data_IF_292635608754
#
_entry.id   IF_292635608754
#
_cell.length_a   1.000
_cell.length_b   1.000
_cell.length_c   1.000
_cell.angle_alpha   90.00
_cell.angle_beta   90.00
_cell.angle_gamma   90.00
#
_symmetry.space_group_name_H-M   'P 1'
#
loop_
_entity.id
_entity.type
_entity.pdbx_description
1 polymer ?
#
# COMPACT_ATOMS: atom_id res chain seq x y z
N UNK A 1 0.94 -23.59 -29.64
CA UNK A 1 1.79 -22.31 -28.68
C UNK A 1 0.60 -21.37 -28.30
N UNK A 2 -0.17 -21.15 -29.09
CA UNK A 2 -1.79 -20.31 -27.95
C UNK A 2 -2.33 -21.27 -26.87
N UNK A 3 -2.53 -22.17 -26.98
CA UNK A 3 -2.67 -23.19 -25.61
C UNK A 3 -1.99 -23.21 -25.22
N UNK A 4 -0.60 -22.95 -24.94
CA UNK A 4 0.80 -23.43 -23.80
C UNK A 4 0.21 -22.32 -23.20
N UNK A 5 0.50 -20.86 -24.29
CA UNK A 5 0.00 -19.90 -23.88
C UNK A 5 -1.28 -18.77 -22.49
N UNK A 6 -2.19 -19.83 -23.60
CA UNK A 6 -3.35 -19.85 -22.52
C UNK A 6 -3.54 -20.40 -20.94
N UNK A 7 -2.80 -22.06 -21.27
CA UNK A 7 -2.77 -22.64 -20.05
C UNK A 7 -2.02 -21.98 -18.79
N UNK A 8 -0.65 -21.42 -19.14
CA UNK A 8 0.27 -20.84 -18.78
C UNK A 8 -0.41 -19.66 -17.81
N UNK A 9 -0.97 -18.91 -18.95
CA UNK A 9 -1.66 -17.49 -17.91
C UNK A 9 -2.61 -18.33 -17.35
N UNK A 10 -3.46 -19.03 -17.23
CA UNK A 10 -4.12 -19.51 -16.35
C UNK A 10 -3.83 -19.38 -14.85
N UNK A 11 -3.19 -20.86 -15.28
CA UNK A 11 -2.25 -21.10 -14.00
C UNK A 11 -1.39 -20.24 -13.11
N UNK A 12 -1.03 -19.28 -14.00
CA UNK A 12 -0.54 -17.76 -12.84
C UNK A 12 -1.65 -17.20 -12.43
N UNK A 13 -2.52 -16.69 -13.07
CA UNK A 13 -3.90 -16.36 -12.57
C UNK A 13 -4.49 -17.04 -11.58
N UNK A 14 -4.56 -18.12 -11.22
CA UNK A 14 -4.78 -18.87 -10.31
C UNK A 14 -3.83 -18.99 -9.06
N UNK A 15 -2.62 -19.40 -9.17
CA UNK A 15 -1.78 -19.26 -8.07
C UNK A 15 -1.90 -17.52 -7.78
N UNK A 16 -1.35 -16.63 -8.62
CA UNK A 16 -1.83 -15.10 -8.23
C UNK A 16 -2.48 -15.20 -6.86
N UNK A 17 -4.12 -15.60 -7.30
CA UNK A 17 -5.77 -15.23 -6.90
C UNK A 17 -5.66 -15.93 -5.26
N UNK A 18 -5.16 -17.18 -5.51
CA UNK A 18 -4.86 -18.35 -4.25
C UNK A 18 -3.94 -17.50 -3.34
N UNK A 19 -2.80 -17.43 -3.58
CA UNK A 19 -1.94 -16.90 -2.80
C UNK A 19 -2.11 -15.52 -2.22
N UNK A 20 -2.95 -14.48 -2.63
CA UNK A 20 -3.14 -12.78 -2.79
C UNK A 20 -4.35 -13.57 -1.88
N UNK A 21 -5.90 -14.57 -1.83
CA UNK A 21 -6.67 -14.43 -0.42
C UNK A 21 -6.23 -15.76 0.37
N UNK A 22 -5.35 -16.08 0.13
CA UNK A 22 -4.97 -16.68 1.33
C UNK A 22 -4.01 -16.27 1.92
N UNK A 23 -3.44 -14.87 1.93
CA UNK A 23 -2.10 -14.28 2.49
C UNK A 23 -3.19 -13.02 3.36
N UNK A 24 -4.49 -12.55 2.79
CA UNK A 24 -5.71 -11.79 3.15
C UNK A 24 -5.91 -11.38 4.36
N UNK A 25 -5.98 -12.34 5.39
CA UNK A 25 -6.27 -12.65 6.59
C UNK A 25 -5.12 -11.84 7.51
N UNK A 26 -4.07 -12.24 7.33
CA UNK A 26 -2.19 -11.41 7.84
C UNK A 26 -2.19 -10.33 7.02
N UNK A 27 -2.58 -10.20 5.61
CA UNK A 27 -2.25 -8.21 5.32
C UNK A 27 -3.46 -7.76 6.37
N UNK A 28 -4.71 -8.16 6.12
CA UNK A 28 -5.93 -7.46 7.64
C UNK A 28 -5.13 -7.17 8.46
N UNK A 29 -4.83 -8.04 9.66
CA UNK A 29 -4.18 -8.41 10.26
C UNK A 29 -3.06 -7.13 10.61
N UNK A 30 -1.78 -7.25 9.78
CA UNK A 30 -0.74 -6.44 9.87
C UNK A 30 -1.34 -4.51 9.52
N UNK A 31 -2.41 -4.44 9.02
CA UNK A 31 -2.95 -3.45 7.95
C UNK A 31 -2.43 -2.91 6.89
N UNK A 32 -2.10 -3.71 6.04
CA UNK A 32 -1.12 -3.69 4.81
C UNK A 32 -2.07 -3.21 3.71
N UNK A 33 -1.68 -2.15 2.60
CA UNK A 33 -2.78 -2.34 1.79
C UNK A 33 -2.72 -3.68 0.53
N UNK A 34 -3.60 -3.80 -0.53
CA UNK A 34 -3.22 -5.09 -1.27
C UNK A 34 -3.22 -4.01 -2.75
N UNK A 35 -2.53 -4.51 -3.62
CA UNK A 35 -2.25 -3.53 -5.27
C UNK A 35 -3.64 -4.29 -5.81
N UNK A 36 -4.19 -3.76 -6.16
CA UNK A 36 -5.22 -4.71 -7.11
C UNK A 36 -4.24 -5.02 -9.00
N UNK A 37 -2.86 -3.80 -9.21
CA UNK A 37 -2.28 -3.83 -9.91
C UNK A 37 -1.54 -5.06 -9.42
N UNK A 38 -1.26 -5.81 -8.36
CA UNK A 38 -0.29 -7.04 -8.56
C UNK A 38 -0.19 -8.49 -9.39
N UNK A 39 -1.33 -8.41 -9.97
CA UNK A 39 -1.08 -9.55 -10.65
C UNK A 39 -0.40 -9.60 -12.19
N UNK A 40 -0.61 -8.10 -12.46
CA UNK A 40 0.20 -7.79 -13.77
C UNK A 40 1.10 -6.71 -13.42
N UNK A 41 1.92 -7.01 -12.55
CA UNK A 41 2.98 -6.15 -11.70
C UNK A 41 3.63 -7.40 -11.40
N UNK A 42 3.33 -8.51 -10.73
CA UNK A 42 3.61 -9.71 -10.61
C UNK A 42 4.45 -10.47 -12.36
N UNK A 43 3.00 -10.69 -13.11
CA UNK A 43 3.52 -11.44 -14.44
C UNK A 43 4.72 -10.05 -15.35
N UNK A 44 5.04 -8.87 -15.12
CA UNK A 44 6.28 -8.23 -15.85
C UNK A 44 7.42 -8.11 -15.01
N UNK A 45 7.70 -8.63 -13.40
CA UNK A 45 8.19 -8.23 -12.74
C UNK A 45 9.14 -9.51 -12.08
N UNK A 46 8.12 -10.68 -12.17
CA UNK A 46 9.17 -12.38 -11.79
C UNK A 46 9.96 -12.40 -12.59
N UNK A 47 9.42 -12.39 -14.31
CA UNK A 47 10.75 -12.89 -15.29
C UNK A 47 11.64 -11.71 -14.92
N UNK A 48 11.57 -10.34 -14.79
CA UNK A 48 12.90 -9.75 -14.66
C UNK A 48 13.33 -10.06 -13.48
N UNK A 49 12.55 -10.11 -12.31
CA UNK A 49 13.41 -11.02 -11.37
C UNK A 49 14.21 -12.32 -11.07
N UNK A 50 14.06 -12.93 -12.20
CA UNK A 50 14.31 -14.40 -11.89
C UNK A 50 15.57 -14.27 -13.50
N UNK A 51 15.73 -13.29 -14.10
CA UNK A 51 16.93 -12.90 -15.11
C UNK A 51 18.14 -12.37 -14.17
N UNK A 52 17.28 -11.02 -12.96
CA UNK A 52 18.65 -10.47 -12.16
C UNK A 52 19.32 -11.53 -11.32
N UNK A 53 18.41 -12.60 -10.66
CA UNK A 53 18.74 -13.43 -9.68
C UNK A 53 19.98 -14.64 -10.29
N UNK A 54 19.53 -14.89 -11.86
CA UNK A 54 20.29 -15.94 -12.72
C UNK A 54 21.86 -15.58 -12.90
N UNK A 55 21.80 -14.06 -13.45
CA UNK A 55 22.58 -13.01 -13.81
C UNK A 55 23.45 -13.02 -12.80
N UNK A 56 23.03 -12.51 -11.31
CA UNK A 56 23.85 -12.42 -10.07
C UNK A 56 24.43 -13.40 -9.50
N UNK A 57 23.73 -14.85 -9.87
CA UNK A 57 24.24 -16.37 -9.56
C UNK A 57 26.15 -16.10 -10.29
N UNK A 58 25.37 -16.18 -11.89
CA UNK A 58 26.38 -16.51 -12.45
C UNK A 58 27.80 -15.08 -12.49
N UNK A 59 27.73 -13.87 -12.07
CA UNK A 59 28.20 -13.54 -11.49
C UNK A 59 29.54 -13.80 -10.22
N UNK A 60 28.59 -14.05 -9.51
CA UNK A 60 29.61 -14.98 -8.66
C UNK A 60 30.28 -16.18 -8.90
N UNK A 61 29.82 -16.63 -9.63
CA UNK A 61 30.48 -18.28 -10.15
C UNK A 61 31.33 -17.48 -11.41
N UNK A 62 31.71 -16.57 -12.24
CA UNK A 62 32.39 -16.40 -12.74
C UNK A 62 33.57 -15.32 -11.89
N UNK A 63 33.45 -14.84 -10.97
CA UNK A 63 34.23 -14.22 -10.27
C UNK A 63 35.33 -15.53 -9.11
N UNK A 64 34.35 -16.97 -9.07
CA UNK A 64 35.00 -17.69 -8.61
C UNK A 64 36.10 -18.65 -8.88
N UNK A 65 36.02 -18.48 -10.51
CA UNK A 65 36.41 -18.94 -11.59
C UNK A 65 37.59 -18.28 -12.39
N UNK A 66 37.36 -16.56 -11.38
CA UNK A 66 37.80 -15.37 -11.90
C UNK A 66 38.35 -15.23 -13.71
N UNK A 67 37.30 -15.12 -14.11
CA UNK A 67 36.44 -15.37 -15.53
C UNK A 67 35.97 -13.38 -15.64
N UNK A 68 36.72 -12.54 -16.40
CA UNK A 68 35.63 -11.47 -17.01
C UNK A 68 34.31 -11.81 -17.05
N UNK A 69 33.65 -10.98 -16.23
CA UNK A 69 32.11 -11.05 -16.04
C UNK A 69 31.98 -9.33 -16.50
N UNK A 70 32.09 -8.97 -16.71
CA UNK A 70 31.76 -7.22 -17.39
C UNK A 70 30.46 -7.15 -17.80
N UNK A 71 30.64 -8.43 -19.05
CA UNK A 71 28.96 -8.01 -19.73
C UNK A 71 28.18 -8.57 -18.87
N UNK A 72 27.99 -9.31 -17.75
CA UNK A 72 27.22 -9.67 -17.03
C UNK A 72 26.53 -8.28 -15.91
N UNK A 73 27.65 -8.19 -15.99
CA UNK A 73 27.35 -6.44 -14.90
C UNK A 73 26.36 -5.41 -15.77
N UNK A 74 27.01 -5.42 -17.03
CA UNK A 74 26.13 -4.31 -17.81
C UNK A 74 24.79 -5.26 -17.98
N UNK A 75 24.44 -6.17 -18.18
CA UNK A 75 23.05 -6.59 -18.48
C UNK A 75 22.23 -6.82 -17.37
N UNK A 76 22.94 -6.70 -15.98
CA UNK A 76 22.04 -6.37 -14.46
C UNK A 76 21.85 -5.40 -14.92
N UNK A 77 22.60 -3.82 -14.79
CA UNK A 77 22.80 -2.43 -15.31
C UNK A 77 21.11 -2.24 -16.01
N UNK A 78 21.15 -3.05 -17.01
CA UNK A 78 20.02 -2.67 -17.90
C UNK A 78 18.76 -3.19 -17.61
N UNK A 79 19.09 -4.25 -17.14
CA UNK A 79 17.44 -4.97 -16.07
C UNK A 79 17.16 -4.22 -14.99
N UNK A 80 18.33 -3.39 -14.12
CA UNK A 80 18.09 -2.68 -12.86
C UNK A 80 17.34 -1.55 -13.47
N UNK A 81 17.80 -0.34 -14.52
CA UNK A 81 17.48 0.49 -15.63
C UNK A 81 15.67 0.37 -15.91
N UNK A 82 15.38 -0.79 -16.24
CA UNK A 82 13.96 -1.53 -17.06
C UNK A 82 13.30 -1.52 -15.79
N UNK A 83 13.32 -1.94 -14.47
CA UNK A 83 12.92 -2.55 -13.16
C UNK A 83 12.42 -1.09 -12.93
N UNK A 84 13.42 -0.03 -12.84
CA UNK A 84 13.19 1.35 -12.26
C UNK A 84 12.17 2.30 -13.11
N UNK A 85 12.26 2.13 -14.55
CA UNK A 85 11.32 2.67 -15.52
C UNK A 85 9.78 1.86 -15.30
N UNK A 86 9.94 0.88 -14.83
CA UNK A 86 8.58 0.31 -14.90
C UNK A 86 8.21 0.76 -13.44
N UNK A 87 8.72 0.75 -11.94
CA UNK A 87 8.57 1.20 -10.85
C UNK A 87 7.90 2.46 -11.24
N UNK A 88 8.54 3.52 -12.11
CA UNK A 88 7.84 5.16 -12.53
C UNK A 88 6.56 5.15 -12.76
N UNK A 89 5.57 4.08 -13.07
CA UNK A 89 4.40 4.30 -13.39
C UNK A 89 3.81 3.87 -12.10
N UNK A 90 4.18 3.21 -11.18
CA UNK A 90 3.10 3.03 -9.75
C UNK A 90 2.51 3.73 -9.60
N UNK A 91 1.42 4.00 -8.99
CA UNK A 91 0.39 4.87 -8.18
C UNK A 91 -0.24 4.11 -7.07
N UNK A 92 0.21 5.19 -6.20
CA UNK A 92 -0.72 5.26 -4.85
C UNK A 92 -2.28 4.81 -4.85
N UNK A 93 -2.87 4.93 -5.94
CA UNK A 93 -4.29 4.63 -5.99
C UNK A 93 -4.37 3.35 -5.96
N UNK A 94 -3.63 2.69 -6.77
CA UNK A 94 -3.63 0.87 -6.96
C UNK A 94 -3.72 -0.24 -5.95
N UNK A 95 -3.60 1.10 -4.39
CA UNK A 95 -3.93 -0.15 -3.12
C UNK A 95 -4.98 0.42 -2.56
N UNK A 96 -5.59 -0.88 -2.46
CA UNK A 96 -6.82 -0.91 -1.38
C UNK A 96 -6.46 -1.65 -0.63
N UNK A 97 -6.66 -0.79 0.94
CA UNK A 97 -6.98 -1.51 2.22
C UNK A 97 -8.58 -2.08 2.39
N UNK A 98 -8.34 -2.98 3.80
CA UNK A 98 -9.41 -3.86 4.10
C UNK A 98 -9.17 -3.08 6.06
N UNK A 99 -10.46 -2.95 6.48
CA UNK A 99 -10.70 -2.35 7.53
C UNK A 99 -10.24 -3.88 8.48
N UNK A 100 -10.19 -3.78 9.69
CA UNK A 100 -10.20 -4.79 10.86
C UNK A 100 -11.85 -5.81 11.03
N UNK A 101 -13.10 -5.32 10.46
CA UNK A 101 -14.11 -5.71 10.29
C UNK A 101 -14.53 -6.86 9.26
N UNK A 102 -12.99 -6.82 8.45
CA UNK A 102 -13.01 -8.13 7.60
C UNK A 102 -12.66 -8.85 7.40
N UNK A 103 -11.50 -9.09 8.38
CA UNK A 103 -10.85 -10.40 8.80
C UNK A 103 -11.42 -11.51 9.09
N UNK A 104 -12.58 -11.66 10.02
CA UNK A 104 -13.47 -12.96 9.63
C UNK A 104 -13.84 -13.16 8.43
N UNK A 105 -14.60 -12.83 7.87
CA UNK A 105 -15.12 -12.78 6.61
C UNK A 105 -13.36 -13.57 5.67
N UNK A 106 -12.48 -13.02 5.62
CA UNK A 106 -11.11 -13.24 4.51
C UNK A 106 -10.41 -14.68 5.52
N UNK A 107 -11.13 -14.71 7.00
CA UNK A 107 -10.20 -16.43 7.74
C UNK A 107 -11.38 -17.23 6.83
N UNK A 108 -12.93 -17.01 7.00
CA UNK A 108 -13.86 -18.23 6.11
C UNK A 108 -13.17 -18.48 5.10
N UNK A 109 -12.95 -16.61 4.28
CA UNK A 109 -12.63 -17.51 2.18
C UNK A 109 -11.42 -18.28 2.50
N UNK A 110 -10.18 -18.26 3.30
CA UNK A 110 -9.18 -18.64 3.11
C UNK A 110 -8.99 -20.25 3.47
N UNK A 111 -10.32 -20.59 4.56
CA UNK A 111 -10.62 -22.22 4.66
C UNK A 111 -11.45 -22.70 4.37
N UNK A 112 -12.24 -21.93 3.37
CA UNK A 112 -12.78 -21.98 2.05
C UNK A 112 -12.62 -22.87 0.84
N UNK A 113 -11.12 -21.80 0.75
CA UNK A 113 -10.28 -21.92 -0.12
C UNK A 113 -9.36 -23.91 0.04
N UNK A 114 -9.20 -23.69 0.99
CA UNK A 114 -8.23 -24.80 1.62
C UNK A 114 -8.84 -26.03 1.18
N UNK A 115 -10.11 -25.96 2.34
CA UNK A 115 -11.27 -27.09 1.85
C UNK A 115 -11.59 -27.02 0.13
N UNK A 116 -12.33 -26.27 -0.54
CA UNK A 116 -12.09 -26.50 -1.98
C UNK A 116 -11.33 -27.86 -2.55
N UNK A 117 -9.87 -26.66 -2.90
CA UNK A 117 -8.97 -27.43 -3.47
C UNK A 117 -8.52 -28.88 -2.89
N UNK A 118 -8.64 -29.16 -1.14
CA UNK A 118 -8.54 -30.48 -0.91
C UNK A 118 -9.33 -31.69 -0.76
N UNK A 119 -10.62 -30.90 -1.37
CA UNK A 119 -11.89 -32.04 -1.12
C UNK A 119 -12.24 -32.03 -2.61
N UNK A 120 -12.52 -30.95 -3.69
CA UNK A 120 -13.26 -30.90 -4.62
C UNK A 120 -12.19 -31.17 -5.54
N UNK A 121 -10.98 -30.65 -5.91
CA UNK A 121 -9.91 -30.80 -7.09
C UNK A 121 -10.81 -30.23 -8.04
N UNK A 122 -11.04 -29.18 -7.89
CA UNK A 122 -12.02 -28.27 -9.12
C UNK A 122 -11.03 -27.59 -10.69
N UNK A 123 -12.03 -28.46 -11.68
CA UNK A 123 -11.46 -27.81 -12.96
C UNK A 123 -10.97 -26.56 -12.85
N UNK A 124 -9.60 -26.18 -13.41
CA UNK A 124 -8.85 -24.87 -13.10
C UNK A 124 -9.88 -23.63 -13.68
N UNK A 125 -10.81 -23.47 -14.82
CA UNK A 125 -11.31 -22.42 -15.02
C UNK A 125 -12.56 -22.24 -13.81
N UNK A 126 -13.23 -23.24 -13.01
CA UNK A 126 -14.10 -23.29 -12.55
C UNK A 126 -13.11 -22.63 -11.10
N UNK A 127 -12.10 -22.95 -10.85
CA UNK A 127 -11.29 -22.71 -9.68
C UNK A 127 -11.16 -20.95 -9.74
N UNK A 128 -10.58 -20.55 -10.97
CA UNK A 128 -10.51 -18.95 -11.03
C UNK A 128 -12.12 -18.24 -10.84
N UNK A 129 -13.30 -18.96 -11.74
CA UNK A 129 -14.09 -18.39 -11.27
C UNK A 129 -14.57 -17.85 -9.78
N UNK A 130 -14.59 -19.12 -9.30
CA UNK A 130 -14.56 -19.77 -7.71
C UNK A 130 -14.24 -18.24 -6.78
N UNK A 131 -12.40 -18.39 -7.51
CA UNK A 131 -11.51 -17.37 -6.78
C UNK A 131 -11.61 -15.60 -6.73
N UNK A 132 -12.42 -15.25 -8.13
CA UNK A 132 -12.87 -14.02 -8.26
C UNK A 132 -13.95 -14.10 -7.50
N UNK A 133 -14.64 -14.71 -7.53
CA UNK A 133 -16.00 -14.78 -6.85
C UNK A 133 -15.74 -14.47 -5.38
N UNK A 134 -14.70 -14.90 -4.39
CA UNK A 134 -14.65 -14.39 -3.18
C UNK A 134 -13.92 -13.17 -3.02
N UNK A 135 -12.92 -12.65 -4.17
CA UNK A 135 -12.54 -11.44 -4.16
C UNK A 135 -13.74 -10.35 -4.43
N UNK A 136 -14.89 -10.77 -5.43
CA UNK A 136 -15.99 -9.40 -5.69
C UNK A 136 -16.48 -9.89 -4.28
N UNK A 137 -16.90 -10.65 -3.17
CA UNK A 137 -17.73 -10.22 -2.05
C UNK A 137 -17.15 -9.83 -0.95
N UNK A 138 -15.71 -10.39 -0.79
CA UNK A 138 -14.76 -9.37 -0.12
C UNK A 138 -15.09 -8.12 0.23
N UNK A 139 -14.52 -7.25 -1.50
CA UNK A 139 -14.71 -6.09 -1.42
C UNK A 139 -15.85 -5.57 -1.26
N UNK A 140 -16.86 -6.35 -1.86
CA UNK A 140 -18.33 -5.48 -1.56
C UNK A 140 -18.58 -5.23 -0.17
N UNK A 141 -18.43 -6.36 0.72
CA UNK A 141 -18.33 -6.35 2.30
C UNK A 141 -17.67 -5.48 2.22
N UNK A 142 -16.56 -5.00 2.79
CA UNK A 142 -15.91 -4.30 3.05
C UNK A 142 -16.03 -2.62 2.25
N UNK A 143 -16.76 -2.28 1.12
CA UNK A 143 -18.25 -1.32 0.87
C UNK A 143 -18.88 -1.37 1.25
N UNK A 144 -19.50 -2.08 2.04
CA UNK A 144 -20.73 -1.96 2.94
C UNK A 144 -20.31 -1.98 4.45
N UNK A 145 -19.20 -2.13 5.05
CA UNK A 145 -18.92 -1.74 6.64
C UNK A 145 -18.09 -0.52 6.62
N UNK A 146 -17.95 0.12 5.13
CA UNK A 146 -17.27 1.83 5.20
C UNK A 146 -18.55 2.06 5.96
N UNK A 147 -18.14 2.61 7.24
CA UNK A 147 -19.40 3.58 8.03
C UNK A 147 -18.61 4.92 8.54
N UNK A 148 -19.64 6.13 8.50
CA UNK A 148 -18.90 7.34 9.19
C UNK A 148 -18.37 7.35 10.63
N UNK A 149 -17.29 7.44 10.53
CA UNK A 149 -16.43 6.77 12.19
C UNK A 149 -15.79 7.96 12.32
N UNK A 150 -15.32 8.42 13.92
CA UNK A 150 -13.96 8.97 13.98
C UNK A 150 -13.54 7.80 15.22
N UNK A 151 -12.28 7.76 14.66
CA UNK A 151 -11.09 6.76 15.93
C UNK A 151 -9.87 7.60 15.87
N UNK A 152 -9.87 6.64 17.10
CA UNK A 152 -8.30 7.26 17.66
C UNK A 152 -7.06 6.44 17.19
N UNK A 153 -5.97 7.09 16.75
CA UNK A 153 -5.45 5.74 16.25
C UNK A 153 -4.22 5.16 17.16
N UNK A 154 -4.93 4.42 18.02
CA UNK A 154 -4.25 3.48 19.27
C UNK A 154 -3.42 4.82 20.11
N UNK A 155 -2.15 4.58 20.13
CA UNK A 155 -1.33 5.58 21.47
C UNK A 155 -0.59 6.41 20.52
N UNK A 156 -1.49 7.42 19.11
CA UNK A 156 -1.03 7.92 18.59
C UNK A 156 -2.21 9.16 19.04
N UNK A 157 -1.35 10.54 19.21
CA UNK A 157 -2.24 11.85 18.96
C UNK A 157 -2.32 11.83 17.41
N UNK A 158 -2.78 11.28 17.42
CA UNK A 158 -3.36 11.19 15.55
C UNK A 158 -5.24 10.93 15.62
N UNK A 159 -6.24 10.85 14.89
CA UNK A 159 -7.36 10.82 14.91
C UNK A 159 -7.82 10.79 13.41
N UNK A 160 -8.49 9.61 12.76
CA UNK A 160 -8.53 9.07 11.48
C UNK A 160 -10.10 9.49 11.85
N UNK A 161 -10.80 10.13 10.62
CA UNK A 161 -12.06 10.04 10.39
C UNK A 161 -12.30 9.80 8.90
N UNK A 162 -13.70 8.84 8.71
CA UNK A 162 -13.95 8.62 7.36
C UNK A 162 -15.36 9.14 7.72
N UNK A 163 -15.77 10.12 6.69
CA UNK A 163 -17.20 10.69 6.26
C UNK A 163 -17.49 10.85 4.59
N UNK A 164 -18.42 10.68 4.63
CA UNK A 164 -19.04 10.18 3.06
C UNK A 164 -18.08 10.00 1.95
N UNK A 165 -17.52 8.70 2.47
CA UNK A 165 -16.05 7.90 1.41
C UNK A 165 -14.92 8.42 1.31
N UNK A 166 -14.63 9.61 2.13
CA UNK A 166 -13.39 10.75 2.21
C UNK A 166 -12.70 10.36 3.56
N UNK A 167 -11.84 10.29 3.68
CA UNK A 167 -10.60 9.87 5.00
C UNK A 167 -9.85 11.27 5.16
N UNK A 168 -10.23 11.36 6.14
CA UNK A 168 -9.94 12.85 6.98
C UNK A 168 -8.58 12.50 7.97
N UNK A 169 -7.74 12.89 8.04
CA UNK A 169 -6.32 12.50 9.57
C UNK A 169 -6.19 13.59 9.64
N UNK A 170 -6.01 13.88 11.32
CA UNK A 170 -6.09 14.83 12.68
C UNK A 170 -4.79 14.58 13.05
N UNK A 171 -3.97 15.29 12.73
CA UNK A 171 -2.16 15.18 13.54
C UNK A 171 -1.96 15.69 14.78
N UNK A 172 -1.83 15.85 15.49
CA UNK A 172 -1.70 16.36 16.96
C UNK A 172 -0.08 15.67 17.28
N UNK A 173 0.56 15.87 16.24
CA UNK A 173 2.48 16.21 16.78
C UNK A 173 2.53 14.21 16.79
N UNK A 174 1.83 13.13 16.01
CA UNK A 174 2.13 12.15 15.95
C UNK A 174 2.68 11.76 15.55
N UNK A 175 2.97 12.01 14.25
CA UNK A 175 3.98 12.22 12.82
C UNK A 175 5.07 12.31 13.64
N UNK A 176 5.51 13.20 14.46
CA UNK A 176 6.71 13.55 14.94
C UNK A 176 7.16 13.07 16.22
N UNK A 177 6.54 11.89 16.42
CA UNK A 177 6.46 11.27 18.09
C UNK A 177 8.15 10.33 18.03
N UNK A 178 8.42 10.35 17.05
CA UNK A 178 9.43 9.43 17.11
C UNK A 178 10.85 9.35 16.31
N UNK A 179 11.76 9.08 16.18
CA UNK A 179 13.35 9.54 16.01
C UNK A 179 13.24 9.37 14.48
N UNK A 180 12.56 7.82 14.21
CA UNK A 180 12.86 7.73 12.98
C UNK A 180 11.36 8.13 11.97
N UNK A 181 11.23 9.18 11.40
CA UNK A 181 10.09 9.30 11.19
C UNK A 181 9.50 8.11 10.07
N UNK A 182 10.36 8.10 8.85
CA UNK A 182 9.66 7.24 7.55
C UNK A 182 9.32 5.85 8.40
N UNK A 183 10.37 4.90 8.33
CA UNK A 183 9.76 3.82 9.46
C UNK A 183 8.74 3.67 10.00
N UNK A 184 8.06 5.51 11.13
CA UNK A 184 6.81 5.81 12.01
C UNK A 184 5.91 5.23 11.18
N UNK A 185 5.75 6.43 10.22
CA UNK A 185 4.76 6.43 8.76
C UNK A 185 4.60 4.74 8.34
N UNK A 186 5.60 4.11 7.78
CA UNK A 186 5.03 2.76 7.01
C UNK A 186 4.75 1.74 7.91
N UNK A 187 5.37 1.68 9.00
CA UNK A 187 5.27 0.68 9.92
C UNK A 187 3.46 0.74 11.45
N UNK A 188 3.97 1.71 11.45
CA UNK A 188 2.83 2.16 12.48
C UNK A 188 1.66 3.12 12.15
N UNK A 189 1.71 4.77 11.51
CA UNK A 189 0.83 5.43 11.14
C UNK A 189 -0.13 4.44 10.10
N UNK A 190 0.53 4.15 9.00
CA UNK A 190 -0.32 3.58 7.92
C UNK A 190 -1.14 2.13 8.15
N UNK A 191 -0.44 1.55 8.53
CA UNK A 191 -0.97 -0.02 9.49
C UNK A 191 -2.22 0.30 10.45
N UNK A 192 -2.26 1.04 11.00
CA UNK A 192 -3.24 1.45 12.14
C UNK A 192 -4.34 2.36 11.23
N UNK A 193 -3.47 3.17 10.58
CA UNK A 193 -5.17 4.12 9.64
C UNK A 193 -5.68 3.02 8.55
N UNK A 194 -4.77 1.94 7.96
CA UNK A 194 -6.05 1.03 7.36
C UNK A 194 -6.64 0.12 7.97
N UNK A 195 -6.32 0.00 9.34
CA UNK A 195 -7.00 -1.21 9.67
C UNK A 195 -8.36 -0.52 10.50
N UNK A 196 -8.14 1.05 10.80
CA UNK A 196 -9.58 1.89 11.21
C UNK A 196 -10.37 2.13 10.34
N UNK A 197 -9.75 2.76 9.27
CA UNK A 197 -10.93 3.05 8.07
C UNK A 197 -10.99 2.36 6.82
N UNK A 198 -10.11 1.18 6.48
CA UNK A 198 -10.13 0.66 5.53
C UNK A 198 -9.94 1.00 4.48
N UNK A 199 -8.94 2.32 4.30
CA UNK A 199 -8.71 2.87 3.17
C UNK A 199 -7.18 3.69 2.88
N UNK A 200 -6.22 3.04 2.14
CA UNK A 200 -4.84 3.77 2.50
C UNK A 200 -4.95 5.37 1.59
N UNK A 201 -5.59 5.65 1.50
CA UNK A 201 -5.79 7.24 0.68
C UNK A 201 -6.42 7.78 1.89
N UNK A 202 -6.14 9.17 2.30
CA UNK A 202 -5.50 10.19 3.38
C UNK A 202 -6.56 11.75 2.13
N UNK A 203 -7.70 11.95 2.00
CA UNK A 203 -8.03 13.06 1.41
C UNK A 203 -7.65 14.15 1.68
N UNK A 204 -7.68 14.72 3.52
CA UNK A 204 -7.38 15.75 4.09
C UNK A 204 -6.68 15.44 5.22
N UNK A 205 -5.47 16.36 5.29
CA UNK A 205 -4.78 15.44 6.11
C UNK A 205 -4.88 17.44 7.27
N UNK A 206 -5.03 17.34 8.32
CA UNK A 206 -5.00 18.03 9.68
C UNK A 206 -3.88 18.41 10.01
N UNK A 207 -3.09 19.44 10.36
CA UNK A 207 -1.71 19.33 11.39
C UNK A 207 -1.63 20.36 12.26
N UNK A 208 -2.28 19.98 13.02
CA UNK A 208 -2.49 21.33 14.09
C UNK A 208 -1.22 21.56 15.00
N UNK A 209 0.00 20.38 15.25
CA UNK A 209 1.39 20.65 16.17
C UNK A 209 2.73 21.27 14.78
N UNK A 210 2.48 22.02 14.42
CA UNK A 210 3.92 22.81 13.06
C UNK A 210 5.20 22.31 13.80
N UNK A 211 6.40 21.95 13.20
CA UNK A 211 7.56 21.36 13.31
C UNK A 211 8.34 22.04 12.88
N UNK A 212 9.64 22.49 12.52
CA UNK A 212 10.68 22.32 11.23
C UNK A 212 10.92 21.02 10.81
N UNK A 213 10.77 19.90 10.94
CA UNK A 213 10.46 18.58 10.10
C UNK A 213 9.36 17.99 9.96
N UNK A 214 7.90 18.51 10.30
CA UNK A 214 6.42 17.98 10.03
C UNK A 214 6.60 18.15 8.22
N UNK A 215 7.09 19.70 7.31
CA UNK A 215 7.08 20.17 6.54
C UNK A 215 7.67 18.82 5.40
N UNK A 216 8.86 17.99 5.63
CA UNK A 216 9.52 17.10 4.62
C UNK A 216 8.60 15.55 5.34
N UNK A 217 8.06 15.35 6.40
CA UNK A 217 7.50 14.25 7.13
C UNK A 217 6.08 14.46 6.25
N UNK A 218 5.53 15.24 6.29
CA UNK A 218 4.26 15.06 5.59
C UNK A 218 4.03 15.26 4.22
N UNK A 219 4.70 15.79 3.35
CA UNK A 219 5.23 15.81 2.15
C UNK A 219 5.30 14.15 1.71
N UNK A 220 6.38 14.00 2.27
CA UNK A 220 6.80 12.26 2.46
C UNK A 220 5.38 11.41 2.72
N UNK A 221 4.64 11.52 3.69
CA UNK A 221 3.70 10.90 3.52
C UNK A 221 2.27 11.34 2.79
N UNK A 222 2.39 12.50 1.72
CA UNK A 222 1.70 12.78 0.43
C UNK A 222 2.38 12.18 -0.61
N UNK A 223 3.21 11.73 -0.71
CA UNK A 223 4.03 11.19 -1.70
C UNK A 223 3.22 8.91 -1.68
N UNK A 224 3.79 8.52 -0.51
CA UNK A 224 2.94 7.62 -0.14
C UNK A 224 1.47 7.37 -0.27
N UNK A 225 0.58 8.26 0.26
CA UNK A 225 -0.68 8.31 0.13
C UNK A 225 -0.99 9.18 -0.80
N UNK A 226 -2.39 9.14 -1.56
CA UNK A 226 -2.73 10.20 -2.62
C UNK A 226 -3.13 11.66 -1.40
N UNK A 227 -2.67 12.34 -1.14
CA UNK A 227 -2.90 13.38 -0.04
C UNK A 227 -4.07 14.44 -1.15
N UNK A 228 -4.93 15.03 -1.11
CA UNK A 228 -5.08 15.83 -1.59
C UNK A 228 -5.25 17.08 -1.06
N UNK A 229 -5.77 17.61 -0.12
CA UNK A 229 -5.99 18.75 1.02
C UNK A 229 -4.45 18.83 2.06
N UNK A 230 -3.88 19.56 2.30
CA UNK A 230 -3.18 19.71 3.96
C UNK A 230 -3.77 21.09 4.28
N UNK A 231 -4.10 20.59 5.21
CA UNK A 231 -4.34 21.94 6.56
C UNK A 231 -3.55 22.06 7.50
N UNK A 232 -2.81 23.50 7.39
CA UNK A 232 -1.86 23.65 8.51
C UNK A 232 -1.69 24.95 9.57
N UNK A 233 -1.57 24.75 10.57
CA UNK A 233 -1.33 26.09 11.40
C UNK A 233 -0.10 26.66 11.04
N UNK A 234 -0.39 28.43 10.76
CA UNK A 234 0.77 28.83 10.36
C UNK A 234 1.65 29.89 10.85
N UNK A 235 1.95 29.00 12.07
CA UNK A 235 2.70 28.87 13.24
C UNK A 235 4.27 28.36 12.79
N UNK A 236 5.47 29.48 13.06
CA UNK A 236 6.75 27.88 13.21
C UNK A 236 7.03 28.19 11.72
N UNK A 237 7.10 28.64 10.58
CA UNK A 237 7.26 28.94 9.22
C UNK A 237 7.09 27.60 8.73
N UNK A 238 6.65 26.47 8.95
CA UNK A 238 6.35 25.38 8.74
C UNK A 238 5.66 25.24 7.17
N UNK A 239 4.44 26.10 7.16
CA UNK A 239 3.32 26.66 6.21
C UNK A 239 4.27 26.86 5.03
N UNK A 240 5.32 28.06 5.53
CA UNK A 240 5.97 28.63 4.31
C UNK A 240 6.91 27.43 3.93
N UNK A 241 7.51 26.65 4.15
CA UNK A 241 8.59 25.51 3.90
C UNK A 241 7.64 24.52 3.29
N UNK A 242 6.31 24.30 3.99
CA UNK A 242 5.73 23.12 3.03
C UNK A 242 5.28 23.66 1.62
N UNK A 243 5.26 24.95 1.62
CA UNK A 243 4.90 25.86 0.09
C UNK A 243 5.89 25.59 -0.55
N UNK A 244 7.43 26.11 -0.20
CA UNK A 244 7.98 25.67 -1.17
C UNK A 244 8.71 24.36 -1.68
N UNK A 245 8.27 23.69 -0.38
CA UNK A 245 8.92 22.22 -1.08
C UNK A 245 8.02 21.44 -1.90
N UNK A 246 6.66 22.00 -1.79
CA UNK A 246 5.90 21.65 -2.62
C UNK A 246 6.16 21.40 -4.06
N UNK A 247 6.40 20.17 -4.88
CA UNK A 247 6.30 20.11 -6.11
C UNK A 247 5.26 19.09 -7.01
N UNK A 248 3.94 19.27 -6.06
CA UNK A 248 3.36 18.05 -6.75
C UNK A 248 2.29 19.07 -6.88
N UNK A 249 1.42 19.67 -8.13
CA UNK A 249 0.61 20.76 -8.23
C UNK A 249 -0.99 20.15 -7.81
N UNK A 250 -1.01 18.39 -7.49
CA UNK A 250 -2.33 18.12 -7.44
C UNK A 250 -2.62 18.11 -5.34
N UNK A 251 -1.62 19.04 -5.09
CA UNK A 251 -2.06 19.01 -3.33
C UNK A 251 -1.70 20.34 -3.06
N UNK A 252 -3.18 20.48 -2.36
CA UNK A 252 -3.40 21.89 -1.86
C UNK A 252 -2.92 22.18 -0.35
N UNK A 253 -2.29 23.18 -0.38
CA UNK A 253 -1.80 23.44 0.83
C UNK A 253 -2.94 24.69 1.59
N UNK A 254 -3.46 24.60 2.47
CA UNK A 254 -3.71 25.66 3.40
C UNK A 254 -3.97 26.04 4.52
N UNK A 255 -3.67 27.50 4.66
CA UNK A 255 -3.61 27.90 5.98
C UNK A 255 -5.03 27.32 7.23
N UNK A 256 -4.74 27.13 8.48
CA UNK A 256 -5.87 26.86 9.58
C UNK A 256 -5.40 28.19 10.00
N UNK A 257 -6.60 29.05 10.33
CA UNK A 257 -6.55 30.10 11.24
C UNK A 257 -7.37 29.59 12.66
N UNK A 258 -6.59 28.97 13.76
CA UNK A 258 -7.62 28.46 14.91
C UNK A 258 -7.93 29.73 15.80
N UNK A 259 -8.79 30.34 15.70
CA UNK A 259 -9.69 30.69 16.38
C UNK A 259 -10.16 29.84 17.17
N UNK A 260 -9.75 29.26 18.35
CA UNK A 260 -10.31 29.07 19.63
C UNK A 260 -11.10 27.39 18.87
N UNK A 261 -10.68 26.29 18.38
CA UNK A 261 -10.52 25.02 18.73
C UNK A 261 -10.39 24.22 19.70
N UNK A 262 -10.30 24.19 21.31
CA UNK A 262 -10.16 23.33 21.82
C UNK A 262 -10.86 22.51 21.60
N UNK A 263 -10.44 21.20 21.64
CA UNK A 263 -10.71 19.44 21.24
C UNK A 263 -10.31 18.67 22.65
N UNK A 264 -11.29 19.37 23.52
CA UNK A 264 -11.95 18.64 24.96
C UNK A 264 -12.36 17.54 24.41
N UNK A 265 -11.69 16.14 23.96
CA UNK A 265 -12.54 14.59 23.91
C UNK A 265 -12.06 14.22 25.42
N UNK A 266 -13.88 13.97 25.91
CA UNK A 266 -13.88 13.34 27.00
C UNK A 266 -14.20 11.87 26.76
#
# INVERSE_FOLDING_TARGET
MLQKLHNWFAVFLELQLVISLLSLPVLIHWGLAISYMAPIANLIFTPLLVMFLWCSCLIVLCSLIQLPCSWLVTIINYITKVWHYLLSFANPNWLIGFSEHTITLSICIALFIVGFYSKVNPKRNHAIITLIICCLVIMGFQHFCKKNTITKLRDLPMYAIQYNQKNYVIDNGGLCSKQNYYAHIDYTVLPNLIKKTGTPTIDTLYLYKPSKQLAKIALQLAQQTNITKIFITTKHGCFKQLQTLNNNPNLLIKPIRLTKLKFTVD
#
